data_IF_130734309130
#
_entry.id   IF_130734309130
#
_cell.length_a   1.000
_cell.length_b   1.000
_cell.length_c   1.000
_cell.angle_alpha   90.00
_cell.angle_beta   90.00
_cell.angle_gamma   90.00
#
_symmetry.space_group_name_H-M   'P 1'
#
loop_
_entity.id
_entity.type
_entity.pdbx_description
1 polymer ?
#
# COMPACT_ATOMS: atom_id res chain seq x y z
N UNK A 1 27.09 -42.04 -6.59
CA UNK A 1 28.14 -42.96 -6.43
C UNK A 1 28.07 -43.00 -4.54
N UNK A 2 27.97 -43.83 -3.95
CA UNK A 2 27.91 -43.87 -2.42
C UNK A 2 29.28 -43.16 -1.56
N UNK A 3 29.16 -42.21 -1.04
CA UNK A 3 30.90 -42.34 0.06
C UNK A 3 30.67 -42.78 0.71
N UNK A 4 31.34 -43.70 1.12
CA UNK A 4 31.93 -44.45 2.13
C UNK A 4 32.90 -43.52 3.01
N UNK A 5 31.30 -43.50 4.50
CA UNK A 5 32.07 -42.44 5.72
C UNK A 5 33.46 -43.65 6.12
N UNK A 6 34.25 -42.82 6.40
CA UNK A 6 35.83 -43.28 6.70
C UNK A 6 35.63 -43.53 8.31
N UNK A 7 36.09 -44.73 8.50
CA UNK A 7 35.89 -45.88 9.20
C UNK A 7 37.15 -45.70 10.27
N UNK A 8 37.15 -44.53 11.44
CA UNK A 8 38.04 -44.45 12.17
C UNK A 8 37.91 -44.85 13.90
N UNK A 9 38.80 -44.89 14.47
CA UNK A 9 38.41 -44.94 16.18
C UNK A 9 38.14 -43.71 16.87
N UNK A 10 36.69 -43.59 17.79
CA UNK A 10 36.82 -42.37 18.09
C UNK A 10 37.60 -42.04 19.39
N UNK A 11 38.50 -42.61 19.81
CA UNK A 11 39.57 -42.67 21.28
C UNK A 11 40.60 -42.17 20.12
N UNK A 12 41.00 -42.80 19.73
CA UNK A 12 42.37 -42.57 19.05
C UNK A 12 42.33 -41.88 17.68
N UNK A 13 41.46 -41.64 16.86
CA UNK A 13 41.42 -41.54 15.50
C UNK A 13 42.33 -41.77 14.35
N UNK A 14 43.25 -42.83 14.51
CA UNK A 14 44.15 -43.56 13.60
C UNK A 14 43.95 -45.03 13.46
N UNK A 15 43.07 -45.59 14.13
CA UNK A 15 42.72 -47.29 13.82
C UNK A 15 41.80 -47.26 13.17
N UNK A 16 41.37 -48.48 12.53
CA UNK A 16 40.13 -48.81 11.89
C UNK A 16 38.94 -49.56 12.88
N UNK A 17 37.74 -48.82 13.38
CA UNK A 17 37.12 -49.37 14.06
C UNK A 17 36.21 -50.31 14.03
N UNK A 18 36.28 -51.14 15.06
CA UNK A 18 35.96 -53.13 14.65
C UNK A 18 35.01 -53.09 15.88
N UNK A 19 35.09 -52.55 16.79
CA UNK A 19 33.80 -52.70 17.88
C UNK A 19 33.02 -51.46 18.22
N UNK A 20 32.12 -51.55 19.10
CA UNK A 20 31.10 -50.31 19.41
C UNK A 20 30.52 -50.53 20.74
N UNK A 21 31.03 -49.55 21.85
CA UNK A 21 30.63 -50.08 23.22
C UNK A 21 29.21 -49.53 23.27
N UNK A 22 28.63 -50.16 23.73
CA UNK A 22 26.66 -49.70 23.76
C UNK A 22 26.45 -48.83 24.91
N UNK A 23 27.78 -49.36 26.41
CA UNK A 23 27.22 -48.04 27.27
C UNK A 23 28.05 -46.63 27.10
N UNK A 24 29.26 -46.78 25.95
CA UNK A 24 29.39 -45.29 25.82
C UNK A 24 28.99 -44.81 24.69
N UNK A 25 28.40 -45.40 23.94
CA UNK A 25 28.40 -44.83 22.46
C UNK A 25 29.35 -44.83 21.42
N UNK A 26 30.34 -45.48 21.70
CA UNK A 26 32.08 -45.18 21.07
C UNK A 26 32.18 -46.11 20.20
N UNK A 27 32.74 -45.54 19.17
CA UNK A 27 33.95 -46.73 18.36
C UNK A 27 34.93 -46.48 18.44
N UNK A 28 34.95 -47.95 18.91
CA UNK A 28 36.93 -48.33 19.17
C UNK A 28 37.68 -49.35 18.53
N UNK A 29 38.69 -48.68 17.86
CA UNK A 29 39.53 -50.17 17.72
C UNK A 29 40.07 -51.10 18.38
N UNK A 30 40.51 -52.43 18.43
CA UNK A 30 40.42 -53.30 19.15
C UNK A 30 41.44 -53.03 20.22
N UNK A 31 42.41 -52.35 19.94
CA UNK A 31 43.72 -51.71 20.97
C UNK A 31 43.05 -50.87 22.10
N UNK A 32 41.91 -50.11 21.68
CA UNK A 32 41.01 -48.93 22.06
C UNK A 32 40.10 -49.83 22.90
N UNK A 33 39.80 -50.54 23.01
CA UNK A 33 38.81 -51.66 23.31
C UNK A 33 39.34 -52.47 24.49
N UNK A 34 40.04 -52.92 24.33
CA UNK A 34 41.42 -53.68 25.22
C UNK A 34 41.51 -52.35 26.59
N UNK A 35 41.93 -51.49 25.96
CA UNK A 35 42.38 -50.36 26.75
C UNK A 35 41.26 -49.98 27.84
N UNK A 36 40.36 -49.35 27.03
CA UNK A 36 38.77 -49.86 27.79
C UNK A 36 37.99 -50.77 28.66
N UNK A 37 38.23 -51.80 28.47
CA UNK A 37 37.87 -52.85 29.29
C UNK A 37 38.54 -53.23 30.56
N UNK A 38 40.23 -52.73 30.19
CA UNK A 38 41.05 -52.68 31.66
C UNK A 38 40.84 -51.85 32.20
N UNK A 39 39.95 -50.28 31.76
CA UNK A 39 39.49 -49.44 33.01
C UNK A 39 38.65 -50.34 34.26
N UNK A 40 38.59 -49.53 35.36
CA UNK A 40 37.96 -49.87 36.55
C UNK A 40 36.17 -50.10 36.17
N UNK A 41 36.20 -48.39 35.73
CA UNK A 41 34.90 -48.06 35.19
C UNK A 41 33.80 -48.34 33.93
N UNK A 42 34.98 -49.01 32.77
CA UNK A 42 34.46 -50.01 31.53
C UNK A 42 34.35 -51.26 31.36
N UNK A 43 34.79 -51.63 32.52
CA UNK A 43 35.33 -53.38 32.51
C UNK A 43 34.33 -54.36 32.79
N UNK A 44 33.10 -53.36 32.76
CA UNK A 44 31.66 -54.44 32.42
C UNK A 44 30.86 -54.06 30.78
N UNK A 45 31.43 -53.09 30.44
CA UNK A 45 30.85 -52.76 29.32
C UNK A 45 30.88 -54.04 28.01
N UNK A 46 29.48 -53.71 27.20
CA UNK A 46 29.48 -54.55 26.43
C UNK A 46 29.92 -54.44 24.94
N UNK A 47 30.34 -55.09 24.36
CA UNK A 47 30.83 -54.72 22.68
C UNK A 47 30.24 -55.41 21.60
N UNK A 48 29.80 -54.72 20.83
CA UNK A 48 29.47 -54.94 19.53
C UNK A 48 30.44 -55.00 18.75
N UNK A 49 30.72 -56.17 17.63
CA UNK A 49 31.43 -56.63 16.17
C UNK A 49 31.07 -55.38 15.39
N UNK A 50 31.62 -54.94 14.94
CA UNK A 50 31.72 -53.56 13.45
C UNK A 50 31.31 -54.37 12.49
N UNK A 51 31.16 -55.94 11.87
CA UNK A 51 30.65 -56.36 10.99
C UNK A 51 29.43 -56.48 10.37
N UNK A 52 28.66 -56.07 11.42
CA UNK A 52 27.24 -56.29 11.68
C UNK A 52 26.17 -54.86 12.24
N UNK A 53 26.72 -54.06 12.22
CA UNK A 53 26.14 -52.59 12.76
C UNK A 53 26.38 -51.91 11.13
N UNK A 54 24.74 -52.35 10.71
CA UNK A 54 24.57 -51.43 9.47
C UNK A 54 23.86 -50.25 10.54
N UNK A 55 24.06 -48.91 9.42
CA UNK A 55 24.14 -47.40 9.92
C UNK A 55 22.57 -47.64 9.90
N UNK A 56 21.32 -48.41 9.59
CA UNK A 56 19.44 -49.06 9.92
C UNK A 56 19.67 -49.20 11.96
N UNK A 57 20.56 -48.34 12.49
CA UNK A 57 20.47 -48.68 13.91
C UNK A 57 18.98 -48.87 14.42
N UNK A 58 19.28 -50.09 14.93
CA UNK A 58 17.95 -50.88 15.77
C UNK A 58 18.19 -50.36 17.26
N UNK A 59 17.10 -49.21 16.77
CA UNK A 59 17.60 -48.33 18.32
C UNK A 59 16.76 -49.29 19.48
N UNK A 60 17.95 -49.27 20.70
CA UNK A 60 17.29 -49.97 21.90
C UNK A 60 16.55 -49.00 22.60
N UNK A 61 15.90 -49.87 23.59
CA UNK A 61 14.94 -48.94 24.75
C UNK A 61 15.79 -48.33 25.86
N UNK A 62 15.06 -46.68 25.66
CA UNK A 62 16.06 -46.42 27.37
C UNK A 62 16.32 -47.18 28.18
N UNK A 63 15.12 -47.91 28.92
CA UNK A 63 15.19 -48.62 29.98
C UNK A 63 15.64 -50.04 29.65
N UNK A 64 15.15 -50.91 28.91
CA UNK A 64 15.63 -52.48 28.69
C UNK A 64 16.35 -52.28 27.30
N UNK A 65 17.25 -53.00 28.00
CA UNK A 65 18.61 -53.93 26.54
C UNK A 65 17.66 -54.77 25.68
N UNK A 66 16.65 -54.47 25.01
CA UNK A 66 15.61 -54.29 24.41
C UNK A 66 15.20 -53.19 23.20
N UNK A 67 15.06 -54.49 21.43
CA UNK A 67 15.35 -53.69 20.77
C UNK A 67 13.59 -52.67 20.22
N UNK A 68 13.39 -51.39 19.94
CA UNK A 68 12.15 -50.70 19.55
C UNK A 68 11.92 -50.89 18.43
N UNK A 69 10.38 -52.18 18.78
CA UNK A 69 9.35 -52.58 18.26
C UNK A 69 8.35 -51.97 17.63
N UNK A 70 7.96 -51.08 18.58
CA UNK A 70 6.43 -50.84 18.53
C UNK A 70 6.57 -49.15 19.09
N UNK A 71 5.39 -48.77 18.47
CA UNK A 71 5.03 -47.01 19.04
C UNK A 71 3.53 -47.11 19.45
N UNK A 72 3.76 -46.83 21.01
CA UNK A 72 2.70 -46.47 21.65
C UNK A 72 2.27 -45.05 21.41
N UNK A 73 0.71 -45.17 20.43
CA UNK A 73 -0.33 -44.04 20.25
C UNK A 73 -0.75 -43.12 21.23
N UNK A 74 -0.70 -43.57 22.34
CA UNK A 74 -1.14 -42.45 23.16
C UNK A 74 -0.02 -41.66 23.95
N UNK A 75 0.08 -42.65 24.31
CA UNK A 75 2.15 -42.00 24.68
C UNK A 75 2.84 -41.15 23.49
N UNK A 76 2.31 -40.96 22.57
CA UNK A 76 3.35 -40.23 21.29
C UNK A 76 4.54 -41.03 21.49
N UNK A 77 5.53 -42.07 21.44
CA UNK A 77 6.74 -42.52 21.85
C UNK A 77 7.07 -43.69 21.29
N UNK A 78 8.25 -43.77 20.93
CA UNK A 78 8.65 -45.77 20.09
C UNK A 78 8.81 -46.39 21.80
N UNK A 79 8.60 -47.68 21.47
CA UNK A 79 8.63 -48.74 22.58
C UNK A 79 9.17 -49.74 22.66
N UNK A 80 9.73 -50.98 23.40
CA UNK A 80 9.94 -52.08 23.23
C UNK A 80 9.15 -53.03 23.80
N UNK A 81 8.95 -54.10 23.52
CA UNK A 81 8.21 -55.25 23.80
C UNK A 81 8.13 -55.20 25.47
N UNK A 82 8.86 -54.64 26.13
CA UNK A 82 8.89 -54.93 27.70
C UNK A 82 7.78 -53.43 28.35
N UNK A 83 8.17 -53.01 27.38
CA UNK A 83 7.52 -51.23 28.30
C UNK A 83 5.85 -51.76 27.65
N UNK A 84 5.25 -52.61 26.46
CA UNK A 84 4.06 -52.52 26.56
C UNK A 84 3.76 -53.31 27.50
N UNK A 85 4.74 -54.67 28.29
CA UNK A 85 3.96 -55.32 29.08
C UNK A 85 4.12 -54.62 30.65
N UNK A 86 4.68 -54.30 30.74
CA UNK A 86 5.07 -53.27 32.08
C UNK A 86 4.17 -51.98 32.30
N UNK A 87 4.13 -50.93 31.24
CA UNK A 87 3.53 -49.85 31.38
C UNK A 87 2.96 -49.43 30.55
N UNK A 88 2.96 -50.07 29.29
CA UNK A 88 1.63 -49.38 27.88
C UNK A 88 0.72 -50.70 28.26
N UNK A 89 0.25 -51.32 29.02
CA UNK A 89 -0.56 -52.97 28.69
C UNK A 89 -1.87 -52.24 28.32
N UNK A 90 -2.55 -51.13 28.33
CA UNK A 90 -3.84 -50.48 28.11
C UNK A 90 -3.61 -49.73 27.04
N UNK A 91 -2.70 -49.14 26.71
CA UNK A 91 -2.24 -48.13 25.29
C UNK A 91 -2.91 -48.66 24.32
N UNK A 92 -3.21 -47.95 23.36
CA UNK A 92 -2.93 -48.07 21.83
C UNK A 92 -1.94 -48.30 21.29
N UNK A 93 -1.02 -49.78 20.91
CA UNK A 93 -0.01 -49.84 20.49
C UNK A 93 -0.20 -50.31 18.59
N UNK A 94 0.77 -50.13 18.06
CA UNK A 94 1.50 -50.19 16.87
C UNK A 94 2.65 -50.81 16.43
N UNK A 95 2.78 -50.84 15.33
CA UNK A 95 4.43 -51.43 14.78
C UNK A 95 4.89 -49.98 14.41
N UNK A 96 6.12 -50.13 14.98
CA UNK A 96 6.84 -49.06 14.48
C UNK A 96 7.00 -48.39 13.18
N UNK A 97 6.83 -49.62 12.11
CA UNK A 97 6.97 -49.37 10.79
C UNK A 97 5.51 -48.94 10.21
N UNK A 98 4.33 -49.54 10.27
CA UNK A 98 3.18 -49.34 10.08
C UNK A 98 2.98 -47.95 10.45
N UNK A 99 3.06 -47.27 12.31
CA UNK A 99 3.07 -45.80 12.31
C UNK A 99 3.81 -44.70 11.39
N UNK A 100 5.04 -45.13 11.40
CA UNK A 100 6.14 -44.40 11.00
C UNK A 100 5.08 -43.90 9.53
N UNK A 101 5.20 -45.11 8.59
CA UNK A 101 3.92 -44.79 7.17
C UNK A 101 3.11 -44.18 7.54
N UNK A 102 2.19 -44.35 7.97
CA UNK A 102 0.82 -43.53 8.38
C UNK A 102 1.08 -41.93 8.75
N UNK A 103 1.99 -42.09 9.41
CA UNK A 103 2.02 -40.42 9.49
C UNK A 103 3.15 -40.01 8.40
N UNK A 104 3.94 -40.53 7.82
CA UNK A 104 4.49 -39.91 6.25
C UNK A 104 3.35 -39.68 5.64
N UNK A 105 2.25 -40.52 5.00
CA UNK A 105 1.82 -39.87 4.47
C UNK A 105 0.50 -38.84 4.70
N UNK A 106 0.04 -39.09 6.10
CA UNK A 106 -0.12 -37.39 7.05
C UNK A 106 0.26 -36.69 6.63
N UNK A 107 1.32 -36.29 7.43
CA UNK A 107 2.89 -35.23 7.48
C UNK A 107 2.79 -34.83 5.47
N UNK A 108 2.50 -35.46 5.17
CA UNK A 108 2.34 -35.29 3.54
C UNK A 108 1.28 -34.71 2.57
N UNK A 109 0.18 -34.82 3.29
CA UNK A 109 -1.03 -34.35 3.05
C UNK A 109 -1.22 -32.82 3.43
N UNK A 110 -0.61 -32.99 5.26
CA UNK A 110 -0.73 -31.18 5.92
C UNK A 110 0.11 -30.40 5.17
N UNK A 111 1.44 -30.37 4.66
CA UNK A 111 2.48 -30.16 3.59
C UNK A 111 1.56 -29.81 2.70
N UNK A 112 0.96 -30.57 1.55
CA UNK A 112 0.54 -30.37 0.20
C UNK A 112 -0.75 -28.74 0.23
N UNK A 113 -1.41 -29.28 1.50
CA UNK A 113 -2.35 -28.15 2.19
C UNK A 113 -2.13 -26.58 2.19
N UNK A 114 -1.11 -26.65 3.20
CA UNK A 114 -0.42 -25.73 3.60
C UNK A 114 0.54 -25.10 2.17
N UNK A 115 1.27 -25.52 1.14
CA UNK A 115 1.56 -25.20 0.36
C UNK A 115 0.77 -24.57 -0.61
N UNK A 116 -0.22 -25.36 -0.59
CA UNK A 116 -1.63 -25.33 -1.30
C UNK A 116 -2.28 -23.59 -0.85
N UNK A 117 -2.04 -23.34 0.17
CA UNK A 117 -2.85 -22.62 1.08
C UNK A 117 -2.13 -21.07 0.64
N UNK A 118 -0.72 -21.28 0.85
CA UNK A 118 0.09 -20.65 0.73
C UNK A 118 0.31 -19.55 -0.33
N UNK A 119 0.77 -20.62 -1.57
CA UNK A 119 0.46 -20.33 -3.17
C UNK A 119 -0.89 -19.48 -3.54
N UNK A 120 -1.89 -20.13 -2.75
CA UNK A 120 -2.88 -18.78 -3.04
C UNK A 120 -3.09 -17.67 -2.57
N UNK A 121 -2.64 -17.58 -1.36
CA UNK A 121 -2.76 -16.20 -0.67
C UNK A 121 -1.62 -15.45 -0.95
N UNK A 122 -0.72 -15.97 -1.33
CA UNK A 122 0.49 -15.04 -2.45
C UNK A 122 -0.32 -14.26 -3.67
N UNK A 123 -1.10 -15.32 -4.71
CA UNK A 123 -1.60 -14.67 -5.72
C UNK A 123 -2.56 -13.94 -5.28
N UNK A 124 -3.20 -14.21 -4.49
CA UNK A 124 -4.39 -12.90 -3.79
C UNK A 124 -3.59 -11.56 -3.58
N UNK A 125 -2.76 -11.84 -3.22
CA UNK A 125 -1.59 -10.49 -2.74
C UNK A 125 -1.51 -10.07 -4.17
N UNK A 126 -0.30 -10.84 -4.84
CA UNK A 126 -0.11 -10.29 -5.84
C UNK A 126 -1.57 -9.63 -7.21
N UNK A 127 -2.55 -10.46 -7.12
CA UNK A 127 -3.45 -9.95 -8.18
C UNK A 127 -3.65 -8.60 -7.18
N UNK A 128 -4.11 -8.61 -5.70
CA UNK A 128 -4.58 -7.38 -4.85
C UNK A 128 -3.54 -5.95 -5.36
N UNK A 129 -2.24 -6.23 -5.12
CA UNK A 129 -1.42 -5.33 -5.79
C UNK A 129 -1.91 -4.82 -7.01
N UNK A 130 -1.90 -5.46 -7.62
CA UNK A 130 -1.69 -5.19 -9.47
C UNK A 130 -3.37 -4.52 -9.62
N UNK A 131 -4.15 -4.75 -9.14
CA UNK A 131 -5.63 -3.85 -8.62
C UNK A 131 -5.60 -2.47 -7.81
N UNK A 132 -4.62 -2.51 -7.10
CA UNK A 132 -4.65 -1.41 -5.94
C UNK A 132 -3.74 -0.07 -6.75
N UNK A 133 -3.12 -0.94 -7.79
CA UNK A 133 -2.09 0.11 -8.74
C UNK A 133 -2.70 0.79 -9.65
N UNK A 134 -4.17 -0.32 -10.03
CA UNK A 134 -4.46 -0.01 -11.17
C UNK A 134 -5.73 1.25 -10.73
N UNK A 135 -6.53 1.57 -9.72
CA UNK A 135 -7.60 1.75 -8.59
C UNK A 135 -6.62 3.12 -8.39
N UNK A 136 -5.22 3.26 -8.26
CA UNK A 136 -4.46 4.36 -7.84
C UNK A 136 -4.63 5.22 -9.46
N UNK A 137 -4.25 4.54 -10.25
CA UNK A 137 -3.40 4.86 -11.73
C UNK A 137 -4.94 5.00 -12.24
N UNK A 138 -6.35 5.02 -12.23
CA UNK A 138 -7.63 5.71 -12.52
C UNK A 138 -7.82 7.12 -11.81
N UNK A 139 -7.44 6.76 -10.32
CA UNK A 139 -7.54 8.02 -9.61
C UNK A 139 -6.78 9.64 -9.99
N UNK A 140 -5.78 8.89 -10.54
CA UNK A 140 -4.80 10.11 -10.82
C UNK A 140 -4.99 10.55 -12.23
N UNK A 141 -5.69 9.87 -13.22
CA UNK A 141 -6.30 10.60 -14.09
C UNK A 141 -7.46 10.76 -14.11
N UNK A 142 -8.57 10.93 -13.31
CA UNK A 142 -9.42 11.11 -13.19
C UNK A 142 -9.66 12.56 -12.39
N UNK A 143 -8.36 12.93 -11.70
CA UNK A 143 -7.96 14.36 -10.60
C UNK A 143 -6.99 15.01 -12.21
N UNK A 144 -6.15 14.54 -12.62
CA UNK A 144 -6.00 15.09 -14.02
C UNK A 144 -7.17 15.66 -14.89
N UNK A 145 -7.47 14.64 -15.44
CA UNK A 145 -8.73 15.39 -16.52
C UNK A 145 -9.87 16.25 -16.04
N UNK A 146 -10.48 16.50 -14.85
CA UNK A 146 -10.99 17.83 -13.92
C UNK A 146 -10.12 18.86 -13.82
N UNK A 147 -8.88 18.51 -13.52
CA UNK A 147 -8.05 19.87 -13.77
C UNK A 147 -7.85 20.38 -14.93
N UNK A 148 -7.61 19.64 -15.89
CA UNK A 148 -7.61 20.00 -17.42
C UNK A 148 -8.62 20.56 -17.82
N UNK A 149 -9.77 20.03 -17.61
CA UNK A 149 -11.31 20.26 -18.02
C UNK A 149 -11.59 21.72 -17.37
N UNK A 150 -11.54 22.38 -15.87
CA UNK A 150 -11.51 23.41 -15.34
C UNK A 150 -10.54 24.60 -16.13
N UNK A 151 -9.02 24.24 -16.43
CA UNK A 151 -8.27 25.04 -17.42
C UNK A 151 -8.77 25.56 -18.24
N UNK A 152 -9.25 24.32 -19.31
CA UNK A 152 -9.91 24.85 -20.47
C UNK A 152 -11.13 25.60 -20.35
N UNK A 153 -11.95 25.97 -19.21
CA UNK A 153 -13.04 26.79 -19.12
C UNK A 153 -12.34 27.97 -18.71
N UNK A 154 -11.21 27.88 -17.92
CA UNK A 154 -10.85 29.84 -17.64
C UNK A 154 -10.09 30.16 -18.42
N UNK A 155 -9.34 29.44 -19.53
CA UNK A 155 -8.96 29.54 -20.90
C UNK A 155 -9.54 30.36 -21.60
N UNK A 156 -11.01 29.80 -22.01
CA UNK A 156 -12.27 30.64 -22.34
C UNK A 156 -12.81 31.54 -22.17
N UNK A 157 -12.80 31.46 -20.86
CA UNK A 157 -13.88 32.50 -20.06
C UNK A 157 -12.53 33.88 -20.28
N UNK A 158 -11.31 33.94 -20.01
CA UNK A 158 -10.22 34.90 -20.14
C UNK A 158 -10.33 35.10 -21.89
N UNK A 159 -10.32 34.25 -22.81
CA UNK A 159 -10.34 34.70 -24.34
C UNK A 159 -11.75 35.59 -24.68
N UNK A 160 -13.04 35.03 -23.86
CA UNK A 160 -14.20 36.02 -24.08
C UNK A 160 -14.44 36.66 -23.86
N UNK A 161 -13.67 37.35 -22.40
CA UNK A 161 -13.46 38.87 -21.75
C UNK A 161 -12.62 39.85 -22.89
N UNK A 162 -11.01 39.11 -22.94
CA UNK A 162 -10.64 39.89 -24.37
C UNK A 162 -11.09 40.21 -25.48
N UNK A 163 -11.94 39.25 -26.08
CA UNK A 163 -12.78 39.62 -27.67
C UNK A 163 -13.84 40.73 -26.99
N UNK A 164 -14.47 40.44 -26.07
CA UNK A 164 -15.61 41.12 -25.96
C UNK A 164 -15.05 42.70 -25.47
N UNK A 165 -13.95 43.14 -24.92
CA UNK A 165 -13.38 44.07 -24.56
C UNK A 165 -12.88 45.04 -26.09
N UNK A 166 -12.00 43.64 -26.79
CA UNK A 166 -11.52 44.35 -28.43
C UNK A 166 -12.63 44.95 -28.96
N UNK A 167 -13.90 43.89 -28.95
CA UNK A 167 -15.13 44.39 -29.80
C UNK A 167 -15.52 45.69 -29.44
N UNK A 168 -15.88 46.12 -28.26
CA UNK A 168 -16.27 47.13 -27.76
C UNK A 168 -15.26 48.64 -27.84
N UNK A 169 -14.05 48.44 -27.66
CA UNK A 169 -13.07 49.22 -27.56
C UNK A 169 -12.99 49.72 -29.05
N UNK A 170 -13.04 48.78 -30.04
CA UNK A 170 -12.82 49.57 -31.97
C UNK A 170 -14.17 49.46 -32.04
N UNK A 171 -15.29 49.32 -31.49
CA UNK A 171 -16.97 50.42 -31.79
C UNK A 171 -16.21 51.57 -30.67
N UNK A 172 -16.01 51.88 -30.38
CA UNK A 172 -15.97 53.58 -29.53
C UNK A 172 -14.84 54.03 -30.04
N UNK A 173 -13.91 53.49 -30.45
CA UNK A 173 -12.55 53.90 -31.60
C UNK A 173 -13.29 54.38 -32.59
N UNK A 174 -14.09 53.97 -33.48
CA UNK A 174 -14.61 54.30 -34.77
C UNK A 174 -15.43 55.08 -34.44
N UNK A 175 -16.26 54.84 -33.37
CA UNK A 175 -17.28 56.16 -33.35
C UNK A 175 -16.69 57.76 -33.15
N UNK A 176 -15.52 57.19 -32.12
CA UNK A 176 -14.54 58.89 -31.72
C UNK A 176 -14.04 59.30 -33.04
N UNK A 177 -13.29 58.26 -33.99
CA UNK A 177 -12.80 58.72 -35.24
C UNK A 177 -13.65 59.19 -36.56
N UNK A 178 -14.85 58.66 -36.29
CA UNK A 178 -16.25 59.30 -37.11
C UNK A 178 -16.20 60.63 -36.87
N UNK A 179 -15.70 61.52 -35.84
CA UNK A 179 -16.54 62.63 -35.32
C UNK A 179 -15.26 63.69 -35.41
N UNK A 180 -14.18 62.89 -35.71
CA UNK A 180 -12.61 63.94 -35.87
C UNK A 180 -13.28 65.04 -37.07
N UNK A 181 -13.46 64.42 -38.37
CA UNK A 181 -13.94 64.77 -39.50
C UNK A 181 -14.75 65.95 -39.17
N UNK A 182 -15.91 65.67 -38.29
CA UNK A 182 -17.17 67.17 -38.16
C UNK A 182 -16.03 68.27 -38.06
N UNK A 183 -15.71 67.57 -36.37
CA UNK A 183 -14.91 68.89 -35.78
C UNK A 183 -13.78 69.33 -36.68
N UNK A 184 -12.92 68.70 -37.54
CA UNK A 184 -12.07 69.54 -38.51
C UNK A 184 -12.66 70.28 -39.48
N UNK A 185 -13.91 70.01 -40.10
CA UNK A 185 -14.76 70.56 -41.09
C UNK A 185 -14.96 72.22 -40.17
N UNK A 186 -15.48 72.10 -39.37
CA UNK A 186 -16.21 72.86 -38.26
C UNK A 186 -14.83 73.82 -38.06
N UNK A 187 -13.51 73.47 -37.65
CA UNK A 187 -12.47 74.07 -37.67
C UNK A 187 -12.18 75.16 -38.79
N UNK A 188 -12.39 74.28 -40.06
CA UNK A 188 -11.64 74.90 -41.65
C UNK A 188 -12.83 76.00 -41.38
N UNK A 189 -14.02 75.59 -41.70
CA UNK A 189 -15.16 76.85 -41.69
C UNK A 189 -14.73 78.28 -40.88
N UNK A 190 -14.05 77.74 -39.43
CA UNK A 190 -14.16 78.62 -38.40
C UNK A 190 -13.00 79.83 -38.80
N UNK A 191 -12.36 79.07 -39.78
CA UNK A 191 -10.88 79.72 -40.44
C UNK A 191 -11.40 80.31 -41.47
N UNK A 192 -12.36 80.27 -42.34
CA UNK A 192 -13.06 81.15 -43.32
C UNK A 192 -13.45 81.92 -42.83
N UNK A 193 -14.40 81.83 -41.91
CA UNK A 193 -14.88 82.91 -41.15
C UNK A 193 -13.97 84.06 -40.19
N UNK A 194 -12.81 83.45 -40.20
CA UNK A 194 -11.82 84.42 -39.79
C UNK A 194 -11.11 85.00 -40.41
N UNK A 195 -11.01 84.84 -41.98
CA UNK A 195 -10.12 85.17 -43.02
C UNK A 195 -10.98 86.08 -43.62
N UNK A 196 -12.69 85.92 -43.48
CA UNK A 196 -13.83 86.95 -44.22
C UNK A 196 -13.68 87.61 -43.66
N UNK A 197 -13.70 87.90 -42.12
CA UNK A 197 -14.01 88.79 -41.27
C UNK A 197 -12.34 89.98 -41.32
N UNK A 198 -11.41 89.40 -41.39
CA UNK A 198 -10.35 90.43 -41.47
C UNK A 198 -10.31 91.00 -42.75
N UNK A 199 -11.07 90.05 -43.92
CA UNK A 199 -11.05 91.30 -45.47
C UNK A 199 -12.62 92.12 -45.24
N UNK A 200 -13.28 92.10 -44.31
CA UNK A 200 -14.30 93.06 -44.16
C UNK A 200 -13.84 93.90 -43.41
N UNK A 201 -12.86 93.96 -42.75
CA UNK A 201 -12.47 95.46 -42.14
C UNK A 201 -11.82 96.47 -42.67
N UNK A 202 -11.23 95.84 -43.99
CA UNK A 202 -10.38 96.95 -45.09
C UNK A 202 -11.58 97.26 -46.07
N UNK A 203 -12.93 96.84 -46.13
CA UNK A 203 -14.00 97.54 -46.64
C UNK A 203 -13.82 99.08 -46.62
N UNK A 204 -13.90 100.06 -47.30
CA UNK A 204 -14.24 101.56 -46.86
C UNK A 204 -16.02 101.85 -47.45
N UNK A 205 -16.50 100.83 -47.55
CA UNK A 205 -18.17 100.77 -47.73
C UNK A 205 -18.93 100.30 -46.46
N UNK A 206 -18.98 101.69 -45.99
CA UNK A 206 -19.80 100.77 -44.55
C UNK A 206 -21.11 99.66 -44.85
N UNK A 207 -21.75 100.15 -45.37
CA UNK A 207 -23.22 98.94 -45.82
C UNK A 207 -22.65 97.81 -46.26
N UNK A 208 -21.36 98.12 -47.00
CA UNK A 208 -21.32 96.26 -47.80
C UNK A 208 -20.17 95.80 -46.45
N UNK A 209 -19.34 96.47 -45.65
CA UNK A 209 -18.86 95.77 -44.77
C UNK A 209 -20.08 95.32 -43.60
N UNK A 210 -21.11 95.65 -43.31
CA UNK A 210 -22.75 95.41 -42.74
C UNK A 210 -22.77 94.25 -43.08
N UNK A 211 -23.36 93.83 -44.08
CA UNK A 211 -23.96 92.84 -44.67
C UNK A 211 -23.06 91.55 -44.64
N UNK A 212 -21.53 92.02 -45.06
CA UNK A 212 -20.60 90.76 -44.83
C UNK A 212 -20.43 90.20 -42.88
N UNK A 213 -20.28 91.06 -42.91
CA UNK A 213 -20.66 91.03 -41.10
C UNK A 213 -21.65 90.11 -40.47
N UNK A 214 -23.00 90.35 -40.92
CA UNK A 214 -24.33 90.06 -40.63
C UNK A 214 -24.01 88.49 -41.45
N UNK A 215 -23.59 87.99 -42.06
CA UNK A 215 -22.91 86.72 -43.02
C UNK A 215 -22.21 85.97 -42.23
N UNK A 216 -21.38 86.41 -41.95
CA UNK A 216 -20.17 85.69 -40.82
C UNK A 216 -21.00 85.62 -39.50
N UNK A 217 -21.61 86.53 -38.77
CA UNK A 217 -21.99 86.12 -37.69
C UNK A 217 -23.25 84.96 -38.19
N UNK A 218 -24.13 84.84 -39.27
CA UNK A 218 -24.96 83.73 -39.27
C UNK A 218 -24.05 82.18 -39.30
N UNK A 219 -22.77 82.21 -40.09
CA UNK A 219 -22.27 81.08 -40.19
C UNK A 219 -21.70 81.19 -38.47
N UNK A 220 -21.63 81.36 -38.03
CA UNK A 220 -20.68 81.20 -36.61
C UNK A 220 -21.85 80.60 -36.14
N UNK A 221 -23.10 80.87 -35.73
CA UNK A 221 -24.45 80.28 -34.81
C UNK A 221 -24.24 78.97 -35.23
N UNK A 222 -24.14 78.34 -36.33
CA UNK A 222 -24.37 76.87 -37.24
C UNK A 222 -23.29 76.05 -36.68
N UNK A 223 -22.30 76.27 -36.81
CA UNK A 223 -20.92 75.66 -36.04
C UNK A 223 -20.87 75.73 -34.81
N UNK A 224 -20.82 76.30 -34.08
CA UNK A 224 -20.49 76.56 -32.48
C UNK A 224 -21.70 75.26 -31.59
N UNK A 225 -22.80 74.64 -32.38
CA UNK A 225 -23.63 74.40 -31.46
C UNK A 225 -23.33 72.86 -31.24
N UNK A 226 -22.51 72.06 -31.69
CA UNK A 226 -22.73 70.30 -31.87
C UNK A 226 -21.65 69.95 -30.57
N UNK A 227 -22.00 69.27 -29.95
CA UNK A 227 -22.18 68.58 -28.35
C UNK A 227 -20.61 67.24 -28.60
N UNK A 228 -19.55 67.36 -27.61
CA UNK A 228 -18.05 66.77 -27.90
C UNK A 228 -18.86 65.41 -27.54
N UNK A 229 -18.51 64.24 -27.78
CA UNK A 229 -18.38 62.72 -27.48
C UNK A 229 -18.05 62.84 -26.06
N UNK A 230 -18.84 61.76 -25.62
CA UNK A 230 -18.46 61.63 -24.10
C UNK A 230 -17.18 60.16 -24.39
N UNK A 231 -15.86 60.48 -23.32
CA UNK A 231 -15.09 59.69 -23.15
C UNK A 231 -15.10 58.72 -22.55
N UNK A 232 -15.41 57.03 -22.78
CA UNK A 232 -15.61 56.15 -21.86
C UNK A 232 -13.94 55.77 -21.64
N UNK A 233 -13.73 55.50 -20.26
CA UNK A 233 -12.73 54.98 -19.42
C UNK A 233 -12.96 53.59 -19.80
N UNK A 234 -11.49 52.60 -19.39
CA UNK A 234 -12.18 51.54 -19.35
C UNK A 234 -10.82 50.57 -18.08
N UNK A 235 -11.79 49.94 -16.99
CA UNK A 235 -10.62 49.43 -16.00
C UNK A 235 -11.54 47.72 -15.91
N UNK A 236 -10.60 46.63 -15.81
CA UNK A 236 -10.76 45.61 -15.12
C UNK A 236 -10.35 45.54 -13.85
N UNK A 237 -11.42 44.93 -12.68
CA UNK A 237 -11.55 44.84 -11.63
C UNK A 237 -11.71 42.92 -11.25
N UNK A 238 -10.29 42.94 -11.05
CA UNK A 238 -10.35 41.49 -10.27
C UNK A 238 -10.91 41.20 -9.21
N UNK A 239 -11.00 39.47 -8.77
CA UNK A 239 -12.02 38.77 -7.74
C UNK A 239 -10.81 37.97 -7.07
N UNK A 240 -10.24 38.50 -5.82
CA UNK A 240 -9.59 37.65 -5.37
C UNK A 240 -10.24 36.17 -4.74
N UNK A 241 -9.69 35.19 -5.20
CA UNK A 241 -10.17 33.71 -4.84
C UNK A 241 -9.07 32.83 -3.73
N UNK A 242 -9.97 32.41 -2.94
CA UNK A 242 -9.35 31.72 -1.96
C UNK A 242 -8.88 30.03 -2.51
N UNK A 243 -7.71 29.05 -2.14
CA UNK A 243 -7.94 27.91 -1.88
C UNK A 243 -8.84 26.94 -1.83
N UNK A 244 -9.75 27.21 -0.40
CA UNK A 244 -11.12 26.22 -0.50
C UNK A 244 -12.00 26.64 -1.29
N UNK A 245 -12.45 28.01 -2.12
CA UNK A 245 -13.31 28.16 -3.55
C UNK A 245 -12.59 26.95 -4.50
N UNK A 246 -11.17 26.51 -4.49
CA UNK A 246 -10.39 26.55 -5.61
C UNK A 246 -10.55 24.47 -5.39
N UNK A 247 -10.27 24.41 -3.93
CA UNK A 247 -10.86 22.79 -3.74
C UNK A 247 -12.23 22.00 -3.86
N UNK A 248 -12.97 22.96 -3.32
CA UNK A 248 -14.57 22.79 -3.91
C UNK A 248 -14.66 22.42 -5.23
N UNK A 249 -13.74 22.69 -6.22
CA UNK A 249 -13.92 22.27 -7.75
C UNK A 249 -13.60 20.98 -7.74
N UNK A 250 -12.96 20.41 -7.03
CA UNK A 250 -12.49 18.66 -7.20
C UNK A 250 -13.19 18.01 -6.68
N UNK A 251 -13.28 16.70 -6.70
CA UNK A 251 -14.32 15.47 -5.98
C UNK A 251 -13.41 14.96 -5.09
N UNK A 252 -13.69 14.26 -4.14
CA UNK A 252 -13.23 13.79 -2.86
C UNK A 252 -12.00 12.36 -3.34
N UNK A 253 -11.68 12.16 -1.84
CA UNK A 253 -10.63 11.04 -2.86
C UNK A 253 -11.00 9.98 -1.33
N UNK A 254 -11.80 9.02 -1.38
CA UNK A 254 -11.91 7.50 -0.53
C UNK A 254 -11.19 6.66 -0.78
N UNK A 255 -11.18 5.62 0.45
CA UNK A 255 -10.31 4.86 0.72
C UNK A 255 -11.14 3.72 1.53
N UNK A 256 -11.42 2.63 1.11
CA UNK A 256 -11.92 1.68 1.34
C UNK A 256 -11.05 0.66 1.49
N UNK A 257 -10.78 0.00 2.96
CA UNK A 257 -10.17 -1.41 3.18
C UNK A 257 -10.88 -2.37 3.00
N UNK A 258 -10.46 -3.40 2.06
CA UNK A 258 -11.03 -4.92 2.19
C UNK A 258 -11.31 -5.87 2.80
N UNK A 259 -10.68 -5.17 4.02
CA UNK A 259 -10.19 -6.22 5.23
C UNK A 259 -11.55 -6.80 6.14
N UNK A 260 -13.18 -6.22 5.52
CA UNK A 260 -14.09 -6.44 6.10
C UNK A 260 -14.64 -7.86 5.26
N UNK A 261 -14.32 -8.24 4.35
CA UNK A 261 -14.54 -9.45 3.70
C UNK A 261 -13.50 -10.47 3.63
N UNK A 262 -12.29 -10.40 3.81
CA UNK A 262 -11.50 -11.57 3.99
C UNK A 262 -10.98 -12.24 5.20
N UNK A 263 -11.19 -11.58 6.21
CA UNK A 263 -11.03 -11.80 7.39
C UNK A 263 -12.06 -13.18 7.75
N UNK A 264 -13.76 -13.02 7.64
CA UNK A 264 -14.03 -14.25 7.45
C UNK A 264 -13.63 -15.73 6.78
N UNK A 265 -13.22 -15.56 5.66
CA UNK A 265 -12.67 -16.43 4.94
C UNK A 265 -11.21 -17.29 5.27
N UNK A 266 -10.24 -16.46 6.39
CA UNK A 266 -9.06 -16.90 6.65
C UNK A 266 -9.37 -17.59 8.08
N UNK A 267 -10.51 -17.79 8.64
CA UNK A 267 -11.45 -18.41 9.87
C UNK A 267 -11.79 -19.65 9.70
N UNK A 268 -12.03 -19.98 8.32
CA UNK A 268 -12.34 -21.57 7.82
C UNK A 268 -11.07 -22.19 7.86
N UNK A 269 -9.95 -22.01 7.34
CA UNK A 269 -8.50 -23.06 7.02
C UNK A 269 -8.08 -22.99 8.59
N UNK A 270 -7.76 -21.93 9.25
CA UNK A 270 -7.67 -22.20 10.78
C UNK A 270 -8.19 -23.29 11.58
N UNK A 271 -9.79 -23.25 11.17
CA UNK A 271 -10.54 -24.31 12.18
C UNK A 271 -10.02 -25.40 11.50
N UNK A 272 -9.81 -25.76 10.54
CA UNK A 272 -9.64 -27.17 10.00
C UNK A 272 -8.02 -27.85 10.19
N UNK A 273 -7.15 -27.33 10.89
CA UNK A 273 -5.93 -27.64 11.36
C UNK A 273 -5.99 -27.63 13.18
N UNK A 274 -7.04 -26.57 13.52
CA UNK A 274 -6.99 -26.82 15.29
C UNK A 274 -8.10 -28.04 15.47
N UNK A 275 -9.37 -28.29 14.58
CA UNK A 275 -9.86 -29.38 14.82
C UNK A 275 -9.25 -30.63 14.53
N UNK A 276 -8.34 -30.75 13.58
CA UNK A 276 -7.48 -31.93 13.62
C UNK A 276 -6.72 -32.63 13.98
N UNK A 277 -5.94 -30.98 15.13
CA UNK A 277 -4.97 -31.47 16.26
C UNK A 277 -5.81 -32.03 17.36
N UNK A 278 -7.43 -31.01 17.46
CA UNK A 278 -8.01 -31.72 18.59
C UNK A 278 -8.80 -33.19 18.25
N UNK A 279 -9.01 -33.65 16.98
CA UNK A 279 -9.37 -34.72 17.08
C UNK A 279 -8.42 -35.70 17.60
N UNK A 280 -6.97 -35.82 17.40
CA UNK A 280 -6.01 -36.38 17.86
C UNK A 280 -5.75 -36.76 19.53
N UNK A 281 -6.67 -35.05 20.18
CA UNK A 281 -6.22 -35.22 21.69
C UNK A 281 -7.42 -36.09 21.84
N UNK A 282 -8.73 -36.03 21.29
CA UNK A 282 -10.03 -36.71 21.58
C UNK A 282 -10.35 -38.13 21.60
N UNK A 283 -8.76 -38.54 20.85
CA UNK A 283 -9.22 -39.89 20.43
C UNK A 283 -8.75 -40.60 21.92
N UNK A 284 -8.20 -40.09 22.71
CA UNK A 284 -7.30 -40.19 24.08
C UNK A 284 -7.94 -40.27 25.27
N UNK A 285 -9.45 -39.66 24.99
CA UNK A 285 -9.64 -39.10 26.47
C UNK A 285 -12.07 -39.46 25.78
N UNK A 286 -12.43 -40.04 26.58
CA UNK A 286 -13.91 -40.14 26.02
C UNK A 286 -14.87 -39.29 27.01
N UNK A 287 -15.20 -38.75 26.70
CA UNK A 287 -16.90 -37.64 27.27
C UNK A 287 -16.87 -36.87 28.29
N UNK A 288 -16.58 -35.24 27.81
CA UNK A 288 -17.31 -34.38 28.10
C UNK A 288 -17.00 -33.29 26.86
N UNK A 289 -17.30 -32.54 25.92
CA UNK A 289 -16.35 -31.35 24.86
C UNK A 289 -17.42 -31.24 24.41
N UNK A 290 -18.87 -31.69 24.03
CA UNK A 290 -19.10 -30.56 23.44
C UNK A 290 -20.25 -29.75 23.91
N UNK A 291 -19.70 -28.88 24.73
CA UNK A 291 -20.15 -27.53 25.83
C UNK A 291 -19.02 -26.98 25.79
N UNK A 292 -17.59 -27.14 25.57
CA UNK A 292 -16.26 -26.46 25.20
C UNK A 292 -16.13 -26.13 23.85
N UNK A 293 -16.81 -27.06 22.96
CA UNK A 293 -16.79 -26.05 21.17
C UNK A 293 -17.75 -24.94 20.92
N UNK A 294 -18.35 -24.85 21.54
CA UNK A 294 -19.06 -23.27 21.51
C UNK A 294 -18.48 -22.54 22.51
N UNK A 295 -17.89 -22.81 23.32
CA UNK A 295 -16.86 -21.87 24.11
C UNK A 295 -15.89 -21.29 23.76
N UNK A 296 -15.21 -22.15 22.72
CA UNK A 296 -13.75 -22.17 22.45
C UNK A 296 -13.61 -21.07 21.20
N UNK A 297 -14.78 -21.09 19.82
CA UNK A 297 -15.29 -20.66 19.21
C UNK A 297 -15.89 -19.27 19.55
N UNK A 298 -16.26 -19.11 20.99
CA UNK A 298 -16.45 -17.81 21.69
C UNK A 298 -15.43 -17.28 22.38
N UNK A 299 -14.74 -17.54 23.02
CA UNK A 299 -13.33 -17.55 23.19
C UNK A 299 -12.45 -16.49 22.65
N UNK A 300 -11.85 -17.45 21.56
CA UNK A 300 -11.24 -16.87 20.57
C UNK A 300 -11.74 -15.32 19.47
N UNK A 301 -13.42 -15.53 19.66
CA UNK A 301 -13.94 -13.93 19.53
C UNK A 301 -13.96 -12.72 20.31
N UNK A 302 -13.69 -13.55 21.76
CA UNK A 302 -13.65 -12.21 22.80
C UNK A 302 -12.23 -11.97 22.70
N UNK A 303 -11.11 -12.83 22.48
CA UNK A 303 -9.49 -12.49 22.76
C UNK A 303 -8.92 -11.11 21.81
N UNK A 304 -9.95 -11.59 21.14
CA UNK A 304 -9.73 -10.87 19.44
C UNK A 304 -10.25 -9.28 19.99
N UNK A 305 -11.60 -9.06 20.27
CA UNK A 305 -12.24 -7.94 20.50
C UNK A 305 -10.91 -7.07 21.90
N UNK A 306 -10.55 -7.98 22.29
CA UNK A 306 -9.37 -7.17 22.82
C UNK A 306 -8.30 -6.50 22.79
N UNK A 307 -7.66 -7.60 21.84
CA UNK A 307 -6.99 -7.07 20.72
C UNK A 307 -6.96 -5.86 19.72
N UNK A 308 -8.37 -5.67 19.21
CA UNK A 308 -8.47 -4.84 18.28
C UNK A 308 -8.55 -3.66 19.26
N UNK A 309 -9.16 -3.20 20.36
CA UNK A 309 -8.87 -2.27 21.50
C UNK A 309 -7.86 -1.79 21.40
N UNK A 310 -6.99 -2.60 21.77
CA UNK A 310 -5.47 -2.51 21.76
C UNK A 310 -4.73 -1.83 20.53
N UNK A 311 -5.23 -2.67 19.21
CA UNK A 311 -4.45 -1.94 18.27
C UNK A 311 -5.33 -1.23 17.74
N UNK A 312 -6.66 -0.61 18.22
CA UNK A 312 -7.05 0.52 17.96
C UNK A 312 -6.60 1.55 18.65
N UNK A 313 -6.16 1.31 19.78
CA UNK A 313 -5.42 2.64 20.24
C UNK A 313 -3.50 2.85 19.82
N UNK A 314 -3.21 1.72 19.42
CA UNK A 314 -1.68 1.85 19.12
C UNK A 314 -2.11 2.32 17.45
N UNK A 315 -2.64 2.32 16.27
CA UNK A 315 -3.02 2.93 15.24
C UNK A 315 -3.34 4.22 16.04
N UNK A 316 -3.81 4.75 16.51
CA UNK A 316 -4.16 6.46 17.14
C UNK A 316 -2.67 6.79 17.81
N UNK A 317 -1.90 6.13 18.14
CA UNK A 317 -0.46 6.54 18.25
C UNK A 317 0.04 6.91 17.44
N UNK A 318 0.08 5.48 16.33
CA UNK A 318 1.46 5.66 15.08
C UNK A 318 0.63 6.66 14.04
N UNK A 319 -0.69 6.98 13.92
CA UNK A 319 -1.05 8.59 12.76
C UNK A 319 -0.65 9.72 13.76
N UNK A 320 -1.32 9.58 14.96
CA UNK A 320 -0.72 11.17 15.88
C UNK A 320 1.35 10.88 15.28
N UNK A 321 1.82 9.83 15.11
CA UNK A 321 3.32 10.39 14.87
C UNK A 321 3.58 10.44 13.88
N UNK A 322 2.89 9.55 13.05
CA UNK A 322 3.03 10.08 11.42
C UNK A 322 2.48 11.52 11.40
N UNK A 323 1.90 12.35 11.92
CA UNK A 323 1.09 13.29 11.18
C UNK A 323 2.07 14.55 12.28
N UNK A 324 2.79 14.35 13.41
CA UNK A 324 3.84 14.83 13.92
C UNK A 324 4.81 15.02 13.41
N UNK A 325 5.29 13.80 12.40
CA UNK A 325 6.94 14.20 11.53
C UNK A 325 6.02 14.33 10.67
N UNK A 326 5.35 14.44 9.90
CA UNK A 326 4.75 15.87 8.73
C UNK A 326 4.83 16.96 8.98
N UNK A 327 4.07 17.54 10.44
CA UNK A 327 4.43 18.98 10.96
C UNK A 327 6.13 19.33 10.81
N UNK A 328 6.57 18.05 11.48
CA UNK A 328 8.08 18.93 11.74
C UNK A 328 9.01 18.79 10.22
N UNK A 329 9.06 17.65 9.28
CA UNK A 329 9.26 18.19 7.60
C UNK A 329 9.01 19.43 7.05
N UNK A 330 7.65 19.92 7.12
CA UNK A 330 6.91 20.86 6.42
C UNK A 330 7.86 22.51 7.05
N UNK A 331 8.48 22.53 8.11
CA UNK A 331 9.05 23.68 8.92
C UNK A 331 10.36 24.08 8.29
N UNK A 332 11.09 23.11 7.60
CA UNK A 332 12.57 23.57 7.21
C UNK A 332 12.60 23.47 5.77
N UNK A 333 12.45 24.53 4.63
CA UNK A 333 13.02 24.36 3.47
C UNK A 333 12.49 26.03 3.15
N UNK A 334 12.53 27.04 4.14
CA UNK A 334 12.76 28.60 3.48
C UNK A 334 14.14 29.05 3.74
N UNK A 335 15.45 29.04 3.23
CA UNK A 335 16.13 30.13 3.78
C UNK A 335 17.58 29.59 3.41
N UNK A 336 17.69 29.71 1.68
CA UNK A 336 18.68 30.55 0.94
C UNK A 336 18.69 30.68 -0.62
#
# INVERSE_FOLDING_TARGET
MAQSASKSCDICMSGAYSNYCKQCGQWMCENCKTLHLRSKISRNHTFLNGSHINPEEKLFCKEHDEIIIFYCVDCDMPICKICVVKKHKKHGISEINESTQKLQVEVKKFLDLRIDCVITNLDNIEQGTVKYQSDINEAISAITEDGNQMKQWIDQKVQALITSLEEKGKANLKALQSKAPDFQNDLEKLQKCQTAFIESQKLANVTERLTQLKHIKSELRIAVQKQLPVMSTVKYYKKDVSEQEISILFGELSFRSQSDKQLFRYQCDHCCILHFLYRRKIKAGKQTLDLLNRRICLASTWTILISEVVFSQRRKVTENLFNKANVQNNSVNYLF
#
